data_IF_740832102225
#
_entry.id   IF_740832102225
#
_cell.length_a   1.000
_cell.length_b   1.000
_cell.length_c   1.000
_cell.angle_alpha   90.00
_cell.angle_beta   90.00
_cell.angle_gamma   90.00
#
_symmetry.space_group_name_H-M   'P 1'
#
loop_
_entity.id
_entity.type
_entity.pdbx_description
1 polymer ?
#
# COMPACT_ATOMS: atom_id res chain seq x y z
N UNK A 1 3.32 -10.47 48.40
CA UNK A 1 3.05 -11.51 47.89
C UNK A 1 3.22 -11.28 46.00
N UNK A 2 4.36 -11.75 44.89
CA UNK A 2 4.19 -11.48 43.91
C UNK A 2 4.17 -11.96 43.09
N UNK A 3 3.78 -11.07 41.99
CA UNK A 3 3.67 -12.42 40.82
C UNK A 3 4.81 -11.68 39.58
N UNK A 4 5.87 -13.08 39.31
CA UNK A 4 6.70 -12.88 38.07
C UNK A 4 5.82 -12.85 37.43
N UNK A 5 6.30 -12.14 36.25
CA UNK A 5 5.80 -11.96 34.91
C UNK A 5 7.06 -12.39 34.32
N UNK A 6 7.37 -13.97 33.98
CA UNK A 6 8.66 -14.14 33.01
C UNK A 6 8.43 -13.67 31.65
N UNK A 7 9.33 -13.04 31.29
CA UNK A 7 9.89 -12.76 29.86
C UNK A 7 10.03 -13.69 29.15
N UNK A 8 9.01 -14.31 28.47
CA UNK A 8 9.61 -15.65 27.59
C UNK A 8 9.97 -14.86 26.05
N UNK A 9 10.96 -14.46 25.78
CA UNK A 9 11.85 -14.42 24.22
C UNK A 9 11.65 -15.51 23.52
N UNK A 10 10.53 -15.37 22.80
CA UNK A 10 10.78 -16.45 21.87
C UNK A 10 12.03 -16.16 20.32
N UNK A 11 12.93 -16.83 20.27
CA UNK A 11 13.41 -16.88 19.32
C UNK A 11 12.60 -17.65 17.74
N UNK A 12 12.66 -16.66 17.06
CA UNK A 12 12.39 -17.13 15.61
C UNK A 12 13.39 -18.09 14.88
N UNK A 13 13.38 -19.37 15.04
CA UNK A 13 14.46 -20.34 14.37
C UNK A 13 14.41 -19.44 12.56
N UNK A 14 15.56 -19.87 11.98
CA UNK A 14 15.31 -18.99 10.61
C UNK A 14 15.24 -20.58 9.89
N UNK A 15 14.47 -20.90 8.56
CA UNK A 15 14.39 -21.86 7.74
C UNK A 15 15.54 -22.91 7.55
N UNK A 16 15.26 -24.22 7.66
CA UNK A 16 16.24 -25.30 7.18
C UNK A 16 16.25 -25.35 6.52
N UNK A 17 16.77 -25.14 5.35
CA UNK A 17 16.46 -25.58 3.51
C UNK A 17 17.43 -26.72 3.39
N UNK A 18 17.40 -27.63 3.50
CA UNK A 18 18.47 -28.94 3.21
C UNK A 18 18.61 -27.99 1.96
N UNK A 19 20.03 -27.70 1.31
CA UNK A 19 20.80 -28.59 0.07
C UNK A 19 21.76 -29.33 0.50
N UNK A 20 21.53 -30.61 -0.69
CA UNK A 20 21.44 -31.83 -0.69
C UNK A 20 23.25 -30.85 -1.95
N UNK A 21 24.24 -30.90 -1.47
CA UNK A 21 25.25 -30.21 -2.08
C UNK A 21 26.36 -31.68 -2.98
N UNK A 22 25.25 -32.03 -4.01
CA UNK A 22 26.25 -33.11 -4.82
C UNK A 22 27.60 -32.86 -4.99
N UNK A 23 28.73 -33.42 -5.11
CA UNK A 23 29.69 -33.05 -5.26
C UNK A 23 30.49 -33.71 -6.39
N UNK A 24 31.62 -33.02 -6.95
CA UNK A 24 32.66 -33.75 -8.27
C UNK A 24 32.18 -32.80 -9.45
N UNK A 25 33.35 -33.03 -10.44
CA UNK A 25 34.73 -32.81 -9.56
C UNK A 25 35.49 -31.33 -10.92
N UNK A 26 36.68 -31.04 -10.48
CA UNK A 26 37.26 -29.99 -10.86
C UNK A 26 37.83 -30.55 -12.49
N UNK A 27 37.66 -29.59 -13.71
CA UNK A 27 38.24 -29.28 -14.74
C UNK A 27 38.55 -28.36 -15.18
N UNK A 28 40.31 -28.36 -15.00
CA UNK A 28 41.06 -27.83 -16.29
C UNK A 28 40.90 -26.16 -16.33
N UNK A 29 42.23 -26.06 -15.78
CA UNK A 29 42.69 -24.32 -15.87
C UNK A 29 43.55 -24.58 -17.27
N UNK A 30 42.51 -23.43 -18.31
CA UNK A 30 43.25 -22.98 -19.62
C UNK A 30 42.01 -21.82 -20.12
N UNK A 31 41.07 -20.93 -19.25
CA UNK A 31 40.98 -19.98 -19.58
C UNK A 31 40.41 -18.19 -19.03
N UNK A 32 41.33 -18.78 -18.07
CA UNK A 32 41.27 -17.31 -17.16
C UNK A 32 42.01 -15.94 -17.81
N UNK A 33 42.25 -15.54 -19.03
CA UNK A 33 42.92 -14.52 -18.94
C UNK A 33 41.79 -13.87 -19.90
N UNK A 34 41.08 -13.95 -20.40
CA UNK A 34 39.89 -13.73 -21.38
C UNK A 34 38.04 -13.13 -21.22
N UNK A 35 38.33 -14.25 -19.81
CA UNK A 35 36.99 -14.19 -19.16
C UNK A 35 37.23 -12.94 -18.21
N UNK A 36 38.30 -12.51 -17.99
CA UNK A 36 38.69 -11.50 -16.69
C UNK A 36 37.77 -10.26 -16.84
N UNK A 37 37.91 -9.78 -18.24
CA UNK A 37 37.89 -8.22 -18.94
C UNK A 37 36.01 -8.60 -19.52
N UNK A 38 35.78 -9.74 -19.14
CA UNK A 38 33.96 -9.23 -19.87
C UNK A 38 33.32 -9.06 -18.75
N UNK A 39 33.70 -10.13 -17.41
CA UNK A 39 33.13 -9.25 -16.31
C UNK A 39 33.20 -8.26 -15.36
N UNK A 40 34.28 -7.23 -16.25
CA UNK A 40 34.43 -6.00 -15.62
C UNK A 40 33.58 -4.92 -15.89
N UNK A 41 32.92 -5.11 -17.32
CA UNK A 41 32.28 -4.71 -18.09
C UNK A 41 30.55 -4.87 -18.23
N UNK A 42 30.51 -6.10 -17.29
CA UNK A 42 29.33 -6.55 -16.62
C UNK A 42 28.87 -6.00 -15.75
N UNK A 43 29.70 -5.57 -14.89
CA UNK A 43 29.05 -4.74 -13.46
C UNK A 43 28.89 -3.18 -13.63
N UNK A 44 28.96 -2.17 -14.46
CA UNK A 44 29.00 -0.92 -14.89
C UNK A 44 27.90 -0.46 -15.62
N UNK A 45 26.99 -1.65 -15.53
CA UNK A 45 25.14 -1.53 -16.21
C UNK A 45 24.22 -1.37 -14.97
N UNK A 46 24.89 -1.45 -13.96
CA UNK A 46 23.65 -2.12 -12.59
C UNK A 46 23.54 -0.18 -12.08
N UNK A 47 24.19 0.63 -12.52
CA UNK A 47 23.87 1.44 -11.65
C UNK A 47 22.29 2.26 -11.34
N UNK A 48 21.50 1.73 -10.90
CA UNK A 48 20.15 2.32 -10.50
C UNK A 48 20.49 3.75 -11.14
N UNK A 49 19.72 4.24 -12.20
CA UNK A 49 19.64 5.25 -11.93
C UNK A 49 18.95 6.42 -10.91
N UNK A 50 19.84 7.45 -10.70
CA UNK A 50 19.40 8.01 -8.82
C UNK A 50 18.03 8.65 -9.38
N UNK A 51 16.88 8.33 -9.68
CA UNK A 51 15.68 8.83 -9.77
C UNK A 51 15.45 9.69 -9.05
N UNK A 52 15.71 11.40 -10.14
CA UNK A 52 14.84 12.36 -9.73
C UNK A 52 14.05 12.38 -8.38
N UNK A 53 14.04 12.30 -7.37
CA UNK A 53 13.03 12.99 -6.51
C UNK A 53 12.38 13.70 -6.59
N UNK A 54 10.73 13.41 -7.07
CA UNK A 54 9.82 14.38 -7.48
C UNK A 54 9.92 15.69 -6.28
N UNK A 55 9.30 17.06 -6.94
CA UNK A 55 9.60 18.38 -5.94
C UNK A 55 8.53 17.86 -5.06
N UNK A 56 9.28 18.23 -3.40
CA UNK A 56 8.70 18.81 -2.55
C UNK A 56 6.86 19.50 -2.75
N UNK A 57 6.23 19.28 -2.24
CA UNK A 57 4.27 20.05 -2.33
C UNK A 57 4.33 21.56 -2.05
N UNK A 58 5.55 22.02 -1.46
CA UNK A 58 5.90 23.91 -1.25
C UNK A 58 6.48 24.02 -2.10
N UNK A 59 6.92 23.24 -3.57
CA UNK A 59 7.77 23.73 -4.36
C UNK A 59 6.76 23.88 -5.76
N UNK A 60 5.97 23.40 -5.44
CA UNK A 60 4.31 23.68 -6.52
C UNK A 60 4.56 24.67 -6.90
N UNK A 61 3.67 25.31 -8.04
CA UNK A 61 2.40 26.43 -7.91
C UNK A 61 1.63 26.44 -7.10
N UNK A 62 1.61 27.86 -6.55
CA UNK A 62 0.89 27.82 -5.56
C UNK A 62 -1.00 27.82 -5.34
N UNK A 63 -1.29 28.39 -6.51
CA UNK A 63 -2.78 28.34 -6.96
C UNK A 63 -2.82 27.04 -7.61
N UNK A 64 -2.27 25.90 -8.21
CA UNK A 64 -2.16 24.65 -8.49
C UNK A 64 -2.36 24.04 -7.39
N UNK A 65 -1.36 24.07 -6.10
CA UNK A 65 -1.50 23.55 -4.77
C UNK A 65 -2.65 23.67 -4.02
N UNK A 66 -3.20 24.73 -4.43
CA UNK A 66 -4.51 25.22 -3.76
C UNK A 66 -5.63 24.72 -4.52
N UNK A 67 -5.75 25.05 -5.82
CA UNK A 67 -6.53 24.07 -6.05
C UNK A 67 -6.71 22.34 -5.58
N UNK A 68 -5.79 21.81 -5.83
CA UNK A 68 -5.66 20.34 -5.44
C UNK A 68 -5.92 20.45 -4.05
N UNK A 69 -5.82 20.96 -3.16
CA UNK A 69 -6.13 20.85 -1.60
C UNK A 69 -7.85 20.96 -1.40
N UNK A 70 -8.05 21.90 -2.01
CA UNK A 70 -9.70 22.27 -1.91
C UNK A 70 -10.24 21.14 -2.26
N UNK A 71 -10.20 20.70 -3.53
CA UNK A 71 -10.73 19.60 -4.31
C UNK A 71 -10.55 18.19 -3.13
N UNK A 72 -9.12 17.83 -2.29
CA UNK A 72 -9.22 16.94 -1.93
C UNK A 72 -9.76 17.23 -1.03
N UNK A 73 -9.87 18.29 -0.17
CA UNK A 73 -10.89 18.90 0.92
C UNK A 73 -12.44 18.48 0.85
N UNK A 74 -13.06 18.53 -0.35
CA UNK A 74 -14.51 18.44 -0.77
C UNK A 74 -14.92 17.03 -1.09
N UNK A 75 -13.57 16.27 -1.63
CA UNK A 75 -13.94 14.86 -1.92
C UNK A 75 -13.87 14.11 -0.24
N UNK A 76 -13.14 14.71 0.80
CA UNK A 76 -13.16 14.29 2.04
C UNK A 76 -14.18 14.55 2.92
N UNK A 77 -14.76 15.47 2.62
CA UNK A 77 -16.15 16.50 3.40
C UNK A 77 -17.53 15.28 2.72
N UNK A 78 -17.72 15.27 1.18
CA UNK A 78 -18.33 14.76 0.51
C UNK A 78 -18.50 12.66 1.37
N UNK A 79 -17.65 12.17 1.10
CA UNK A 79 -16.81 11.50 1.82
C UNK A 79 -17.60 10.50 3.37
N UNK A 80 -17.22 12.10 4.00
CA UNK A 80 -17.88 11.98 5.54
C UNK A 80 -19.27 12.14 5.38
N UNK A 81 -19.86 12.83 4.98
CA UNK A 81 -20.91 13.28 4.67
C UNK A 81 -22.17 11.93 4.44
N UNK A 82 -21.57 11.13 3.44
CA UNK A 82 -22.31 10.19 3.04
C UNK A 82 -21.87 8.92 3.74
N UNK A 83 -21.06 8.72 4.48
CA UNK A 83 -21.01 7.59 5.46
C UNK A 83 -21.93 8.12 6.92
N UNK A 84 -21.89 9.64 7.19
CA UNK A 84 -23.08 9.77 7.99
C UNK A 84 -24.41 9.32 7.62
N UNK A 85 -24.78 9.87 6.36
CA UNK A 85 -26.00 9.51 5.90
C UNK A 85 -26.14 7.22 5.73
N UNK A 86 -25.22 6.84 5.43
CA UNK A 86 -25.33 5.29 5.65
C UNK A 86 -25.35 4.93 6.76
N UNK A 87 -25.06 5.44 8.06
CA UNK A 87 -25.23 5.26 9.54
C UNK A 87 -26.46 5.54 9.73
N UNK A 88 -26.81 6.81 9.53
CA UNK A 88 -28.24 7.19 10.04
C UNK A 88 -28.85 6.33 9.47
N UNK A 89 -29.32 5.62 7.69
CA UNK A 89 -30.31 4.66 6.99
C UNK A 89 -29.97 3.26 7.85
N UNK A 90 -28.62 2.73 8.24
CA UNK A 90 -28.49 1.27 9.09
C UNK A 90 -29.22 1.52 10.33
N UNK A 91 -29.15 2.94 11.37
CA UNK A 91 -29.85 2.61 12.23
C UNK A 91 -31.30 2.57 12.30
N UNK A 92 -31.75 3.70 11.04
CA UNK A 92 -33.42 3.22 10.83
C UNK A 92 -33.81 1.90 10.66
N UNK A 93 -33.53 1.17 10.02
CA UNK A 93 -33.27 -0.44 9.73
C UNK A 93 -33.20 -1.07 10.93
N UNK A 94 -32.18 -0.61 11.49
CA UNK A 94 -32.37 -1.68 12.87
C UNK A 94 -33.30 -1.39 13.61
N UNK A 95 -33.74 -0.30 13.91
CA UNK A 95 -34.91 0.17 14.63
C UNK A 95 -36.32 -0.42 14.56
N UNK A 96 -36.41 -0.60 12.96
CA UNK A 96 -37.63 -1.54 12.64
C UNK A 96 -37.39 -2.97 12.64
N UNK A 97 -35.78 -3.66 12.86
CA UNK A 97 -36.17 -5.11 12.75
C UNK A 97 -37.10 -5.75 13.50
N UNK A 98 -37.49 -6.48 13.34
CA UNK A 98 -38.77 -7.42 14.19
C UNK A 98 -37.83 -8.62 14.93
N UNK A 99 -37.00 -9.13 14.42
CA UNK A 99 -35.98 -10.51 14.51
C UNK A 99 -34.20 -10.18 14.42
N UNK A 100 -33.85 -11.52 14.43
CA UNK A 100 -32.19 -11.55 14.08
C UNK A 100 -31.92 -11.54 12.67
N UNK A 101 -32.86 -11.80 11.75
CA UNK A 101 -32.73 -12.36 10.09
C UNK A 101 -32.72 -10.78 10.29
N UNK A 102 -33.56 -10.21 10.26
CA UNK A 102 -34.21 -8.54 9.92
C UNK A 102 -32.60 -7.74 10.01
N UNK A 103 -32.66 -7.81 11.31
CA UNK A 103 -31.09 -7.06 11.60
C UNK A 103 -29.86 -7.55 10.81
N UNK A 104 -29.50 -9.02 10.98
CA UNK A 104 -28.32 -9.35 9.38
C UNK A 104 -28.52 -8.89 8.64
N UNK A 105 -30.04 -8.75 7.78
CA UNK A 105 -29.88 -7.96 6.42
C UNK A 105 -29.97 -6.46 6.88
N UNK A 106 -30.15 -5.62 7.82
CA UNK A 106 -29.43 -4.28 7.82
C UNK A 106 -28.13 -4.07 7.51
N UNK A 107 -27.67 -5.29 8.55
CA UNK A 107 -26.02 -4.99 8.61
C UNK A 107 -25.38 -5.64 7.03
N UNK A 108 -26.26 -6.07 6.53
CA UNK A 108 -25.87 -6.53 4.92
C UNK A 108 -25.61 -5.59 4.11
N UNK A 109 -27.25 -5.12 3.74
CA UNK A 109 -27.25 -3.57 3.46
C UNK A 109 -26.42 -2.02 3.56
N UNK A 110 -25.69 -2.07 5.15
CA UNK A 110 -25.17 -0.96 5.03
C UNK A 110 -23.30 -1.73 4.81
N UNK A 111 -23.34 -2.59 4.85
CA UNK A 111 -21.97 -2.86 4.44
C UNK A 111 -21.87 -3.10 3.17
N UNK A 112 -22.39 -3.01 2.17
CA UNK A 112 -23.00 -3.22 0.77
C UNK A 112 -22.65 -1.63 0.61
N UNK A 113 -23.60 -0.77 0.86
CA UNK A 113 -23.73 0.71 1.28
C UNK A 113 -22.05 1.37 0.82
N UNK A 114 -21.42 0.80 2.20
CA UNK A 114 -20.26 1.23 2.80
C UNK A 114 -19.11 0.93 1.74
N UNK A 115 -19.13 -0.19 0.93
CA UNK A 115 -18.32 -0.54 -0.01
C UNK A 115 -18.67 0.10 -0.89
N UNK A 116 -20.17 0.51 -1.78
CA UNK A 116 -19.81 1.30 -3.08
C UNK A 116 -19.60 2.48 -2.81
N UNK A 117 -19.46 3.29 -1.53
CA UNK A 117 -18.62 4.64 -1.38
C UNK A 117 -17.17 4.41 -1.12
N UNK A 118 -16.83 3.59 -0.63
CA UNK A 118 -15.47 3.41 -0.54
C UNK A 118 -14.83 2.94 -2.38
N UNK A 119 -15.76 2.83 -3.01
CA UNK A 119 -15.36 1.96 -4.31
C UNK A 119 -15.40 3.37 -5.04
N UNK A 120 -16.48 4.32 -5.02
CA UNK A 120 -16.81 5.76 -5.68
C UNK A 120 -15.70 6.71 -5.21
N UNK A 121 -15.25 6.83 -4.10
CA UNK A 121 -14.35 7.70 -3.16
C UNK A 121 -12.64 7.54 -3.80
N UNK A 122 -12.66 5.72 -3.64
CA UNK A 122 -11.76 5.34 -4.89
C UNK A 122 -10.47 6.33 -5.84
N UNK A 123 -11.69 6.62 -6.66
CA UNK A 123 -11.85 6.68 -8.12
C UNK A 123 -11.10 8.18 -7.90
N UNK A 124 -12.28 8.84 -7.51
CA UNK A 124 -11.72 10.46 -7.19
C UNK A 124 -10.55 10.69 -6.42
N UNK A 125 -10.22 9.84 -5.78
CA UNK A 125 -8.66 10.21 -5.13
C UNK A 125 -7.66 9.05 -5.79
N UNK A 126 -8.06 8.36 -6.78
CA UNK A 126 -7.00 7.90 -7.54
C UNK A 126 -6.78 9.44 -8.65
N UNK A 127 -7.72 10.06 -9.31
CA UNK A 127 -7.59 11.16 -9.98
C UNK A 127 -6.39 12.30 -9.83
N UNK A 128 -7.15 12.71 -8.19
CA UNK A 128 -6.26 13.42 -7.49
C UNK A 128 -4.73 13.41 -7.39
N UNK A 129 -4.59 11.80 -7.02
CA UNK A 129 -2.93 11.62 -7.21
C UNK A 129 -2.01 11.36 -8.17
N UNK A 130 -3.11 11.46 -9.09
CA UNK A 130 -2.26 11.25 -10.41
C UNK A 130 -1.75 13.06 -11.02
N UNK A 131 -3.27 13.87 -10.95
CA UNK A 131 -3.27 15.25 -10.53
C UNK A 131 -1.73 15.68 -10.28
N UNK A 132 -1.62 15.33 -8.96
CA UNK A 132 -0.38 15.40 -8.26
C UNK A 132 1.08 14.95 -8.82
N UNK A 133 1.01 13.99 -9.20
CA UNK A 133 2.10 13.40 -9.98
C UNK A 133 2.36 14.21 -11.45
N UNK A 134 1.53 14.07 -11.94
CA UNK A 134 1.82 15.26 -13.22
C UNK A 134 2.08 16.66 -12.66
N UNK A 135 2.21 17.27 -12.01
CA UNK A 135 2.07 18.56 -11.21
C UNK A 135 3.56 18.38 -11.01
N UNK A 136 4.06 17.83 -10.28
CA UNK A 136 5.39 17.14 -10.00
C UNK A 136 6.58 16.83 -10.90
N UNK A 137 6.24 16.86 -12.41
CA UNK A 137 6.79 16.53 -13.54
C UNK A 137 7.39 17.20 -14.72
N UNK A 138 6.44 18.56 -14.18
CA UNK A 138 6.25 19.74 -14.81
C UNK A 138 7.58 20.60 -14.10
#
# INVERSE_FOLDING_TARGET
>A
MGCPLKKTSIPCQPFSTCCVIWSEPLQELSMCRKILTITLLGLLSILPAAGASAPPLHQLDPEARKNLFERFKATESESHLERIKILESAEQCIQQAADRHAYRACEQTEGEARKALRQHIKAERLELREELARLRQQ
#
